data_IF_462830198764
#
_entry.id   IF_462830198764
#
_cell.length_a   1.000
_cell.length_b   1.000
_cell.length_c   1.000
_cell.angle_alpha   90.00
_cell.angle_beta   90.00
_cell.angle_gamma   90.00
#
_symmetry.space_group_name_H-M   'P 1'
#
loop_
_entity.id
_entity.type
_entity.pdbx_description
1 polymer ?
#
# COMPACT_ATOMS: atom_id res chain seq x y z
N UNK A 1 -15.96 11.30 17.17
CA UNK A 1 -15.77 11.51 15.31
C UNK A 1 -15.27 10.53 14.84
N UNK A 2 -15.82 9.91 13.86
CA UNK A 2 -15.39 8.82 13.36
C UNK A 2 -14.54 8.96 12.07
N UNK A 3 -13.53 7.96 12.07
CA UNK A 3 -12.48 8.10 10.83
C UNK A 3 -13.12 8.28 9.44
N UNK A 4 -13.05 8.57 8.16
CA UNK A 4 -13.18 8.47 7.01
C UNK A 4 -12.71 7.12 6.72
N UNK A 5 -13.71 6.22 5.79
CA UNK A 5 -12.90 5.33 5.21
C UNK A 5 -12.45 5.57 3.67
N UNK A 6 -11.43 5.79 3.12
CA UNK A 6 -10.53 6.20 2.02
C UNK A 6 -9.82 4.94 1.47
N UNK A 7 -9.95 4.75 -0.03
CA UNK A 7 -8.83 4.10 -1.06
C UNK A 7 -7.55 4.92 -1.20
N UNK A 8 -6.68 3.88 -0.54
CA UNK A 8 -5.63 4.86 -1.52
C UNK A 8 -5.01 3.52 -2.60
N UNK A 9 -4.58 4.28 -3.84
CA UNK A 9 -3.83 3.71 -4.78
C UNK A 9 -2.74 4.76 -4.78
N UNK A 10 -1.64 3.70 -5.43
CA UNK A 10 0.09 4.02 -5.26
C UNK A 10 0.47 2.98 -6.14
N UNK A 11 1.51 4.02 -6.90
CA UNK A 11 2.71 3.04 -7.85
C UNK A 11 3.72 3.70 -7.23
N UNK A 12 4.20 2.19 -6.65
CA UNK A 12 5.79 2.47 -6.21
C UNK A 12 6.92 2.12 -7.20
N UNK A 13 7.83 3.23 -7.30
CA UNK A 13 9.12 2.88 -8.14
C UNK A 13 10.66 2.61 -7.33
N UNK A 14 11.36 2.42 -7.98
CA UNK A 14 12.87 2.00 -7.65
C UNK A 14 12.81 0.79 -7.17
N UNK A 15 13.91 0.31 -6.56
CA UNK A 15 14.43 -1.00 -6.07
C UNK A 15 13.52 -1.20 -5.26
N UNK A 16 12.25 -1.95 -5.74
CA UNK A 16 11.53 -2.79 -4.92
C UNK A 16 10.63 -4.12 -5.40
N UNK A 17 11.10 -4.55 -6.41
CA UNK A 17 10.81 -5.64 -6.76
C UNK A 17 11.97 -6.88 -6.74
N UNK A 18 11.55 -8.25 -5.63
CA UNK A 18 12.76 -8.76 -5.86
C UNK A 18 13.59 -9.25 -4.32
N UNK A 19 13.28 -8.10 -3.49
CA UNK A 19 13.60 -7.62 -1.81
C UNK A 19 12.42 -7.72 -0.57
N UNK A 20 11.17 -8.11 -1.37
CA UNK A 20 10.58 -8.67 -0.15
C UNK A 20 9.79 -7.68 -0.28
N UNK A 21 9.52 -6.83 -0.98
CA UNK A 21 8.65 -5.70 -0.16
C UNK A 21 6.58 -5.82 -0.58
N UNK A 22 6.50 -6.75 -1.41
CA UNK A 22 4.78 -7.08 -1.05
C UNK A 22 4.87 -7.68 -0.28
N UNK A 23 5.73 -8.73 0.36
CA UNK A 23 5.65 -9.53 1.64
C UNK A 23 5.66 -8.14 3.23
N UNK A 24 6.34 -7.33 3.12
CA UNK A 24 6.59 -6.05 4.41
C UNK A 24 5.26 -5.29 3.90
N UNK A 25 5.35 -4.71 2.96
CA UNK A 25 3.85 -4.12 2.46
C UNK A 25 2.43 -4.56 3.01
N UNK A 26 2.33 -5.94 2.53
CA UNK A 26 0.90 -6.63 3.10
C UNK A 26 1.05 -6.78 4.86
N UNK A 27 2.39 -7.50 5.35
CA UNK A 27 2.36 -6.89 6.68
C UNK A 27 1.95 -5.85 7.65
N UNK A 28 2.53 -5.14 7.35
CA UNK A 28 2.34 -3.49 7.69
C UNK A 28 0.99 -2.80 7.30
N UNK A 29 0.18 -3.57 5.99
CA UNK A 29 -1.11 -3.26 5.85
C UNK A 29 -2.41 -4.38 6.99
N UNK A 30 -1.64 -5.36 6.98
CA UNK A 30 -2.66 -6.25 8.10
C UNK A 30 -2.02 -5.76 9.78
N UNK A 31 -1.27 -4.97 9.90
CA UNK A 31 -0.76 -4.48 11.28
C UNK A 31 -2.10 -3.18 11.15
N UNK A 32 -2.26 -2.51 10.23
CA UNK A 32 -3.02 -1.20 10.38
C UNK A 32 -4.96 -2.14 9.94
N UNK A 33 -4.92 -2.99 9.96
CA UNK A 33 -6.19 -3.58 9.45
C UNK A 33 -6.91 -2.67 8.55
N UNK A 34 -5.81 -3.10 7.26
CA UNK A 34 -6.38 -2.17 6.35
C UNK A 34 -6.48 -3.67 4.78
N UNK A 35 -8.14 -3.49 3.98
CA UNK A 35 -8.08 -4.22 3.08
C UNK A 35 -7.18 -3.76 1.53
N UNK A 36 -7.12 -4.73 1.18
CA UNK A 36 -6.68 -4.59 -0.21
C UNK A 36 -5.88 -5.69 -1.46
N UNK A 37 -4.80 -5.15 -2.07
CA UNK A 37 -4.33 -5.94 -2.62
C UNK A 37 -2.87 -4.71 -2.87
N UNK A 38 -1.85 -6.01 -3.35
CA UNK A 38 -0.48 -5.44 -3.36
C UNK A 38 0.04 -6.28 -4.58
N UNK A 39 0.59 -5.80 -5.90
CA UNK A 39 1.12 -6.61 -6.77
C UNK A 39 2.74 -6.07 -7.62
N UNK A 40 3.30 -6.69 -7.91
CA UNK A 40 4.19 -6.18 -9.20
C UNK A 40 3.82 -6.13 -10.20
N UNK A 41 4.32 -4.95 -10.98
CA UNK A 41 3.88 -4.65 -12.60
C UNK A 41 5.09 -4.95 -13.61
N UNK A 42 4.85 -4.84 -14.57
CA UNK A 42 5.81 -5.14 -15.85
C UNK A 42 6.78 -4.34 -15.60
N UNK A 43 7.01 -2.79 -15.23
CA UNK A 43 7.69 -2.08 -15.57
C UNK A 43 8.48 -1.84 -14.44
N UNK A 44 8.71 -3.00 -13.51
CA UNK A 44 9.34 -2.98 -12.43
C UNK A 44 9.00 -2.54 -11.25
N UNK A 45 8.09 -1.64 -11.30
CA UNK A 45 6.98 -0.97 -10.45
C UNK A 45 6.12 -2.00 -9.21
N UNK A 46 5.68 -1.86 -8.46
CA UNK A 46 5.44 -2.35 -7.31
C UNK A 46 3.74 -1.45 -7.09
N UNK A 47 2.71 -1.83 -7.59
CA UNK A 47 0.80 -1.45 -7.29
C UNK A 47 -0.01 -1.84 -6.40
N UNK A 48 -0.53 -0.90 -5.54
CA UNK A 48 -0.67 -1.30 -3.98
C UNK A 48 -2.29 -0.54 -4.14
N UNK A 49 -3.11 -0.89 -3.29
CA UNK A 49 -4.75 -0.28 -3.60
C UNK A 49 -5.07 -1.18 -2.15
N UNK A 50 -5.33 0.00 -1.19
CA UNK A 50 -5.51 -0.17 0.43
C UNK A 50 -6.24 0.59 1.03
N UNK A 51 -7.30 0.38 1.26
CA UNK A 51 -8.69 0.76 1.81
C UNK A 51 -8.91 0.37 3.60
N UNK A 52 -9.39 1.62 4.59
CA UNK A 52 -9.52 1.23 5.57
C UNK A 52 -9.86 3.05 6.19
N UNK A 53 -9.66 3.03 7.55
CA UNK A 53 -9.49 4.86 7.63
C UNK A 53 -8.67 5.19 7.06
N UNK A 54 -8.76 6.88 7.40
CA UNK A 54 -8.17 7.91 6.59
C UNK A 54 -6.77 8.23 7.65
N UNK A 55 -6.57 7.76 8.72
CA UNK A 55 -5.40 7.78 9.69
C UNK A 55 -4.13 6.67 9.38
N UNK A 56 -5.36 5.76 9.06
CA UNK A 56 -4.49 4.20 8.65
C UNK A 56 -3.92 4.46 7.46
N UNK A 57 -4.64 4.85 6.56
CA UNK A 57 -3.95 5.05 5.31
C UNK A 57 -2.77 5.84 5.30
N UNK A 58 -2.86 7.07 5.67
CA UNK A 58 -2.17 7.84 5.95
C UNK A 58 -0.67 7.12 6.69
N UNK A 59 -0.85 6.35 7.57
CA UNK A 59 0.02 5.61 8.46
C UNK A 59 0.62 4.88 7.16
N UNK A 60 0.12 4.35 6.25
CA UNK A 60 0.69 3.28 5.51
C UNK A 60 1.62 4.32 4.49
N UNK A 61 0.68 5.11 3.66
CA UNK A 61 1.74 5.96 3.10
C UNK A 61 2.68 6.77 3.52
N UNK A 62 3.09 6.94 4.67
CA UNK A 62 4.28 7.24 5.56
C UNK A 62 5.13 5.95 5.79
N UNK A 63 4.81 4.91 6.14
CA UNK A 63 5.94 4.19 6.39
C UNK A 63 6.19 3.48 4.79
N UNK A 64 5.60 3.83 3.48
CA UNK A 64 5.95 3.26 2.14
C UNK A 64 7.01 4.82 1.64
N UNK A 65 7.24 6.01 2.23
CA UNK A 65 7.91 6.96 1.75
C UNK A 65 9.16 6.84 3.22
N UNK A 66 9.44 6.15 3.93
CA UNK A 66 10.12 5.92 5.15
C UNK A 66 11.46 5.68 4.55
N UNK A 67 12.79 5.28 5.39
CA UNK A 67 14.03 4.70 5.09
C UNK A 67 13.08 3.50 5.51
N UNK A 68 12.24 2.71 6.52
CA UNK A 68 11.67 1.84 7.05
C UNK A 68 11.22 0.39 5.99
N UNK A 69 10.52 0.99 4.59
CA UNK A 69 10.12 0.24 3.67
C UNK A 69 11.17 -0.33 2.89
N UNK A 70 11.25 -1.80 2.72
CA UNK A 70 12.25 -2.73 2.02
C UNK A 70 12.95 -2.03 0.85
N UNK A 71 13.88 -2.59 0.41
CA UNK A 71 14.57 -2.04 -1.16
C UNK A 71 14.77 -0.29 -0.97
N UNK A 72 14.72 0.40 -2.27
CA UNK A 72 14.84 1.29 -1.99
C UNK A 72 13.64 2.15 -3.16
N UNK A 73 13.00 2.66 -2.05
CA UNK A 73 11.69 4.06 -3.06
C UNK A 73 12.30 5.08 -3.50
N UNK A 74 12.06 5.19 -4.58
CA UNK A 74 12.70 6.28 -4.92
C UNK A 74 11.72 7.01 -5.11
N UNK A 75 10.41 6.83 -5.94
CA UNK A 75 8.50 7.79 -5.61
C UNK A 75 7.74 6.93 -5.66
N UNK A 76 6.72 7.60 -5.33
CA UNK A 76 5.14 7.12 -4.52
C UNK A 76 4.30 7.81 -5.14
N UNK A 77 3.44 7.50 -6.43
CA UNK A 77 3.04 7.98 -6.83
C UNK A 77 1.46 7.87 -6.10
N UNK A 78 0.57 8.55 -6.15
CA UNK A 78 -0.25 8.51 -4.74
C UNK A 78 -1.91 8.97 -5.08
N UNK A 79 -2.70 8.55 -5.43
CA UNK A 79 -4.03 9.05 -5.03
C UNK A 79 -5.15 8.73 -4.06
N UNK A 80 -6.08 9.76 -3.26
CA UNK A 80 -6.86 8.86 -2.51
C UNK A 80 -7.98 9.68 -2.81
N UNK A 81 -8.96 8.61 -2.52
CA UNK A 81 -10.02 8.00 -3.43
C UNK A 81 -11.33 7.74 -2.21
N UNK A 82 -12.58 7.86 -2.75
CA UNK A 82 -13.68 7.40 -2.04
C UNK A 82 -13.43 5.27 -2.16
N UNK A 83 -13.29 4.85 -0.61
CA UNK A 83 -13.54 3.49 -0.30
C UNK A 83 -14.44 3.24 -0.98
N UNK A 84 -14.53 1.54 -1.53
CA UNK A 84 -15.57 0.54 -2.46
C UNK A 84 -15.96 -0.17 -1.70
N UNK A 85 -15.54 -1.00 -0.56
CA UNK A 85 -15.57 -1.86 0.29
C UNK A 85 -15.58 -3.42 -0.28
N UNK A 86 -14.67 -3.10 -1.39
CA UNK A 86 -14.85 -4.74 -2.45
C UNK A 86 -13.79 -5.59 -1.72
N UNK A 87 -12.92 -4.90 -1.05
CA UNK A 87 -11.82 -6.17 -0.28
C UNK A 87 -12.44 -6.80 1.24
N UNK A 88 -12.15 -8.21 1.25
CA UNK A 88 -12.22 -8.64 2.50
C UNK A 88 -11.25 -8.55 3.80
N UNK A 89 -9.87 -8.63 2.54
CA UNK A 89 -8.34 -8.70 3.13
C UNK A 89 -7.53 -8.10 2.43
N UNK A 90 -5.88 -8.39 3.01
CA UNK A 90 -5.55 -7.61 2.30
C UNK A 90 -4.61 -8.92 1.69
N UNK A 91 -4.27 -8.76 -0.01
CA UNK A 91 -3.59 -9.85 -0.33
C UNK A 91 -2.46 -9.39 -1.22
N UNK A 92 -1.60 -10.54 -1.53
CA UNK A 92 -0.38 -10.13 -2.76
C UNK A 92 -0.90 -10.78 -3.75
N UNK A 93 -0.72 -10.54 -4.95
CA UNK A 93 -1.16 -10.85 -5.74
C UNK A 93 -0.46 -10.98 -7.12
N UNK A 94 -0.89 -11.31 -8.46
CA UNK A 94 0.23 -11.03 -9.44
C UNK A 94 0.00 -10.26 -10.76
#
# INVERSE_FOLDING_TARGET
>A
MTDETVRLTARITGVVQGVGFRYWTARKADELLLTGTVRNDHDGSVQLVAEGSAADVDHLLGWLKSARAPGRVENVDFEVLEATGEFDDFRIID
#
